data_IF_149303294451
#
_entry.id   IF_149303294451
#
_cell.length_a   1.000
_cell.length_b   1.000
_cell.length_c   1.000
_cell.angle_alpha   90.00
_cell.angle_beta   90.00
_cell.angle_gamma   90.00
#
_symmetry.space_group_name_H-M   'P 1'
#
loop_
_entity.id
_entity.type
_entity.pdbx_description
1 polymer ?
#
# COMPACT_ATOMS: atom_id res chain seq x y z
N UNK A 1 -9.51 16.66 -12.49
CA UNK A 1 -9.69 15.24 -12.64
C UNK A 1 -9.47 15.01 -11.09
N UNK A 2 -10.92 15.20 -10.16
CA UNK A 2 -10.49 14.63 -8.60
C UNK A 2 -10.57 13.33 -8.66
N UNK A 3 -9.28 12.80 -8.44
CA UNK A 3 -9.34 11.23 -7.40
C UNK A 3 -10.09 11.28 -6.67
N UNK A 4 -11.10 10.27 -6.12
CA UNK A 4 -12.05 10.54 -5.34
C UNK A 4 -11.38 9.99 -4.19
N UNK A 5 -10.71 10.47 -2.65
CA UNK A 5 -10.05 10.13 -1.80
C UNK A 5 -11.25 9.93 -0.52
N UNK A 6 -10.88 8.40 -1.05
CA UNK A 6 -12.39 7.80 -0.14
C UNK A 6 -11.01 7.43 1.07
N UNK A 7 -11.78 8.24 2.38
CA UNK A 7 -10.82 7.76 3.61
C UNK A 7 -11.06 6.27 3.79
N UNK A 8 -9.82 5.97 4.68
CA UNK A 8 -9.78 4.48 5.18
C UNK A 8 -10.66 4.16 6.04
N UNK A 9 -11.13 4.88 6.94
CA UNK A 9 -12.60 3.98 7.16
C UNK A 9 -14.09 3.98 6.30
N UNK A 10 -13.59 4.22 5.10
CA UNK A 10 -15.11 3.60 4.08
C UNK A 10 -15.09 2.48 3.78
N UNK A 11 -13.57 1.87 3.73
CA UNK A 11 -13.31 0.66 3.22
C UNK A 11 -13.94 -0.62 3.78
N UNK A 12 -14.57 -0.56 4.73
CA UNK A 12 -15.09 -1.40 5.78
C UNK A 12 -16.24 -2.26 5.36
N UNK A 13 -15.57 -3.41 4.35
CA UNK A 13 -16.74 -4.52 3.94
C UNK A 13 -17.59 -4.40 2.96
N UNK A 14 -17.12 -3.22 1.78
CA UNK A 14 -17.83 -3.27 0.67
C UNK A 14 -17.06 -3.18 -0.47
N UNK A 15 -17.33 -4.16 -1.50
CA UNK A 15 -16.92 -3.92 -3.10
C UNK A 15 -17.46 -2.92 -3.47
N UNK A 16 -17.05 -1.89 -4.31
CA UNK A 16 -17.72 -0.59 -5.23
C UNK A 16 -17.82 -1.22 -6.90
N UNK A 17 -18.81 -1.72 -7.27
CA UNK A 17 -19.47 -2.11 -8.35
C UNK A 17 -19.81 -0.55 -9.35
N UNK A 18 -18.85 -0.44 -10.10
CA UNK A 18 -19.28 0.69 -11.11
C UNK A 18 -20.12 -0.03 -12.75
N UNK A 19 -21.23 0.67 -12.65
CA UNK A 19 -21.87 0.06 -13.48
C UNK A 19 -21.97 1.62 -14.44
N UNK A 20 -21.63 1.92 -15.84
CA UNK A 20 -21.73 2.79 -16.54
C UNK A 20 -22.54 2.53 -17.46
N UNK A 21 -24.01 3.25 -17.71
CA UNK A 21 -25.26 3.23 -18.00
C UNK A 21 -25.77 4.43 -18.97
N UNK A 22 -26.01 4.92 -20.04
CA UNK A 22 -26.18 5.68 -21.01
C UNK A 22 -24.48 7.04 -20.20
N UNK A 23 -24.18 6.68 -20.13
CA UNK A 23 -23.06 8.20 -19.35
C UNK A 23 -23.28 8.82 -18.07
N UNK A 24 -24.05 7.79 -17.21
CA UNK A 24 -24.64 8.19 -15.85
C UNK A 24 -23.59 6.90 -15.17
N UNK A 25 -22.25 7.26 -14.40
CA UNK A 25 -22.12 6.39 -13.48
C UNK A 25 -22.88 6.18 -12.09
N UNK A 26 -23.17 5.06 -12.41
CA UNK A 26 -24.03 3.99 -10.79
C UNK A 26 -22.81 3.84 -10.26
N UNK A 27 -22.72 4.03 -8.58
CA UNK A 27 -21.90 2.93 -7.79
C UNK A 27 -22.89 2.58 -6.71
N UNK A 28 -22.58 1.10 -6.94
CA UNK A 28 -23.08 0.06 -5.64
C UNK A 28 -22.23 -0.82 -4.86
N UNK A 29 -22.24 -0.39 -3.50
CA UNK A 29 -21.64 -0.78 -2.22
C UNK A 29 -22.70 -2.34 -2.19
N UNK A 30 -21.87 -3.56 -2.38
CA UNK A 30 -22.09 -4.68 -1.78
C UNK A 30 -21.05 -5.30 -0.98
N UNK A 31 -21.79 -5.60 0.40
CA UNK A 31 -21.32 -6.58 1.24
C UNK A 31 -20.45 -7.76 1.24
N UNK A 32 -19.01 -7.63 1.44
CA UNK A 32 -18.26 -8.90 0.99
C UNK A 32 -19.32 -10.08 1.48
N UNK A 33 -19.57 -10.30 2.86
CA UNK A 33 -19.79 -11.77 3.30
C UNK A 33 -21.87 -11.99 2.28
N UNK A 34 -22.06 -11.20 1.23
CA UNK A 34 -23.00 -11.43 0.42
C UNK A 34 -22.56 -12.03 -1.32
N UNK A 35 -21.35 -12.00 -1.40
CA UNK A 35 -20.98 -12.39 -2.50
C UNK A 35 -19.98 -13.40 -2.46
N UNK A 36 -20.19 -14.54 -1.53
CA UNK A 36 -19.51 -15.93 -1.79
C UNK A 36 -18.52 -15.97 -2.42
N UNK A 37 -17.81 -15.28 -2.22
CA UNK A 37 -16.56 -15.49 -3.31
C UNK A 37 -15.22 -15.25 -1.95
N UNK A 38 -15.56 -15.27 -0.85
CA UNK A 38 -14.47 -15.51 0.03
C UNK A 38 -14.43 -16.49 1.15
N UNK A 39 -13.60 -16.87 1.48
CA UNK A 39 -12.99 -17.77 2.62
C UNK A 39 -13.43 -16.88 4.47
N UNK A 40 -14.34 -18.23 5.10
CA UNK A 40 -14.36 -17.74 6.24
C UNK A 40 -12.90 -16.98 7.35
N UNK A 41 -11.85 -17.25 6.77
CA UNK A 41 -10.71 -16.54 6.90
C UNK A 41 -10.86 -15.07 6.65
N UNK A 42 -10.91 -15.06 5.34
CA UNK A 42 -10.81 -13.47 4.03
C UNK A 42 -11.75 -12.67 4.98
N UNK A 43 -13.19 -13.37 5.17
CA UNK A 43 -14.20 -12.40 6.04
C UNK A 43 -14.05 -12.06 7.61
N UNK A 44 -13.38 -13.30 8.30
CA UNK A 44 -13.03 -12.76 10.04
C UNK A 44 -11.92 -11.45 9.79
N UNK A 45 -10.58 -11.86 8.83
CA UNK A 45 -9.74 -10.59 8.69
C UNK A 45 -10.25 -9.45 8.24
N UNK A 46 -11.29 -9.48 7.23
CA UNK A 46 -11.99 -7.69 6.80
C UNK A 46 -12.37 -7.58 8.02
N UNK A 47 -13.73 -8.65 9.04
CA UNK A 47 -14.04 -7.81 10.21
C UNK A 47 -13.55 -7.63 11.42
N UNK A 48 -12.29 -7.61 11.53
CA UNK A 48 -11.42 -7.51 12.53
C UNK A 48 -11.73 -8.60 13.59
N UNK A 49 -12.10 -9.99 13.26
CA UNK A 49 -12.72 -10.74 14.68
C UNK A 49 -11.54 -11.11 15.29
N UNK A 50 -11.72 -11.33 16.79
CA UNK A 50 -10.95 -11.31 17.65
C UNK A 50 -9.69 -12.69 17.47
N UNK A 51 -10.55 -13.73 17.13
CA UNK A 51 -9.65 -15.16 16.36
C UNK A 51 -8.80 -15.21 16.08
N UNK A 52 -8.59 -14.26 15.20
CA UNK A 52 -7.30 -13.81 14.31
C UNK A 52 -6.05 -13.08 15.24
N UNK A 53 -6.50 -12.95 16.05
CA UNK A 53 -5.82 -12.01 17.26
C UNK A 53 -4.20 -12.42 17.35
N UNK A 54 -4.14 -13.82 17.81
CA UNK A 54 -2.87 -14.70 17.90
C UNK A 54 -1.57 -14.50 16.92
N UNK A 55 -2.48 -14.23 15.20
CA UNK A 55 -1.79 -14.47 14.27
C UNK A 55 -1.31 -12.78 13.74
N UNK A 56 -2.13 -11.67 13.94
CA UNK A 56 -1.73 -10.43 13.46
C UNK A 56 -1.56 -9.36 14.33
N UNK A 57 -0.25 -9.13 14.23
CA UNK A 57 0.18 -8.55 14.83
C UNK A 57 -0.38 -6.62 15.14
N UNK A 58 -0.87 -6.69 13.81
CA UNK A 58 -1.49 -5.12 13.80
C UNK A 58 -2.96 -5.01 12.78
N UNK A 59 -4.24 -4.88 12.88
CA UNK A 59 -4.92 -5.10 12.22
C UNK A 59 -4.94 -3.96 10.99
N UNK A 60 -5.40 -4.44 9.93
CA UNK A 60 -5.45 -3.05 8.65
C UNK A 60 -6.34 -2.03 8.92
N UNK A 61 -5.81 -1.40 10.18
CA UNK A 61 -6.77 0.16 10.57
C UNK A 61 -5.57 1.31 10.31
N UNK A 62 -5.60 2.90 10.42
CA UNK A 62 -4.95 3.44 10.24
C UNK A 62 -4.24 4.09 11.63
N UNK A 63 -5.13 3.26 12.86
CA UNK A 63 -4.25 4.00 14.08
C UNK A 63 -3.43 2.67 14.62
N UNK A 64 -3.35 1.61 14.04
CA UNK A 64 -2.38 0.84 13.33
C UNK A 64 -0.65 1.38 13.67
N UNK A 65 -0.64 2.46 12.51
CA UNK A 65 0.72 2.60 12.13
C UNK A 65 1.41 3.87 12.98
N UNK A 66 0.66 3.83 14.38
CA UNK A 66 1.56 4.75 15.60
C UNK A 66 2.54 3.76 15.91
N UNK A 67 1.90 2.72 16.66
CA UNK A 67 2.95 1.12 17.19
C UNK A 67 3.78 0.81 15.44
N UNK A 68 3.34 0.73 14.44
CA UNK A 68 3.70 -0.35 13.04
C UNK A 68 5.42 1.15 13.26
N UNK A 69 5.72 2.34 13.08
CA UNK A 69 6.05 3.07 13.07
C UNK A 69 7.08 3.63 14.56
N UNK A 70 6.49 3.35 15.71
CA UNK A 70 7.78 3.32 16.84
C UNK A 70 8.20 2.01 16.41
N UNK A 71 7.91 0.88 16.44
CA UNK A 71 8.57 -0.46 16.43
C UNK A 71 9.68 -0.72 15.12
N UNK A 72 9.13 -0.01 13.38
CA UNK A 72 10.08 0.10 12.72
C UNK A 72 11.09 1.01 13.31
N UNK A 73 10.79 1.96 13.87
CA UNK A 73 12.06 2.97 14.39
C UNK A 73 13.58 2.51 15.34
N UNK A 74 12.96 1.46 15.99
CA UNK A 74 13.82 0.37 16.69
C UNK A 74 15.16 -0.71 15.72
N UNK A 75 14.42 -0.46 14.13
CA UNK A 75 15.20 -1.01 13.41
C UNK A 75 16.58 -0.28 13.06
N UNK A 76 17.61 -0.81 13.40
CA UNK A 76 18.87 -0.24 12.33
C UNK A 76 19.11 -0.73 11.00
N UNK A 77 18.98 0.29 9.85
CA UNK A 77 19.23 0.04 8.35
C UNK A 77 20.53 1.07 7.75
N UNK A 78 21.10 0.02 7.35
CA UNK A 78 22.20 1.12 6.74
C UNK A 78 21.84 2.12 5.80
N UNK A 79 21.30 3.16 5.77
CA UNK A 79 20.53 3.79 5.38
C UNK A 79 21.65 4.78 4.12
N UNK A 80 22.72 4.53 3.57
CA UNK A 80 23.35 4.58 3.01
C UNK A 80 24.06 3.78 2.04
N UNK A 81 24.44 2.39 2.35
CA UNK A 81 24.31 1.87 1.84
C UNK A 81 22.49 1.31 0.91
N UNK A 82 21.89 1.17 1.73
CA UNK A 82 20.02 1.36 1.10
C UNK A 82 20.32 2.47 -0.29
N UNK A 83 20.84 3.81 -0.26
CA UNK A 83 20.75 4.59 -1.27
C UNK A 83 21.73 4.22 -2.03
N UNK A 84 22.78 3.66 -1.72
CA UNK A 84 23.80 3.59 -2.91
C UNK A 84 23.48 2.46 -3.85
N UNK A 85 22.69 1.47 -2.80
CA UNK A 85 21.99 0.17 -4.05
C UNK A 85 20.94 0.73 -4.69
N UNK A 86 20.22 1.52 -4.44
CA UNK A 86 18.72 2.00 -5.49
C UNK A 86 19.56 3.39 -6.52
N UNK A 87 20.41 3.85 -6.15
CA UNK A 87 21.12 4.60 -7.43
C UNK A 87 21.61 3.57 -8.16
N UNK A 88 22.40 3.31 -7.93
CA UNK A 88 22.90 2.41 -8.80
C UNK A 88 21.97 1.28 -9.67
N UNK A 89 20.67 0.64 -9.32
CA UNK A 89 19.67 0.49 -10.04
C UNK A 89 19.40 1.41 -10.93
N UNK A 90 19.10 2.39 -10.66
CA UNK A 90 18.35 3.39 -11.60
C UNK A 90 19.85 4.04 -12.59
N UNK A 91 20.97 4.27 -11.96
CA UNK A 91 21.87 4.49 -13.27
C UNK A 91 21.91 3.18 -14.27
N UNK A 92 21.51 2.07 -13.59
CA UNK A 92 22.04 0.73 -14.71
C UNK A 92 20.32 0.81 -15.81
N UNK A 93 19.58 1.65 -15.56
CA UNK A 93 18.32 1.54 -16.25
C UNK A 93 18.34 2.94 -17.16
N UNK A 94 19.30 3.60 -17.15
CA UNK A 94 19.36 4.98 -17.89
C UNK A 94 18.52 5.97 -16.82
N UNK A 95 17.94 6.07 -15.84
CA UNK A 95 17.03 6.75 -15.44
C UNK A 95 17.29 7.53 -14.10
N UNK A 96 16.86 8.84 -13.76
CA UNK A 96 17.37 9.74 -12.63
C UNK A 96 16.31 8.96 -11.21
N UNK A 97 17.19 9.19 -9.89
CA UNK A 97 17.06 8.99 -9.01
C UNK A 97 15.29 9.80 -8.82
N UNK A 98 14.36 9.23 -8.20
CA UNK A 98 12.85 10.27 -8.27
C UNK A 98 13.43 10.93 -6.90
N UNK A 99 14.31 10.40 -5.95
CA UNK A 99 14.35 10.79 -4.32
C UNK A 99 15.35 11.65 -4.37
N UNK A 100 15.30 12.91 -3.68
CA UNK A 100 16.59 13.65 -3.20
C UNK A 100 17.23 12.76 -1.44
N UNK A 101 18.15 12.57 -1.58
CA UNK A 101 19.15 11.99 -0.99
C UNK A 101 19.21 12.01 0.65
N UNK A 102 18.75 13.11 1.11
CA UNK A 102 18.51 13.83 2.50
C UNK A 102 16.73 12.63 2.90
N UNK A 103 15.94 12.33 2.10
CA UNK A 103 14.71 11.29 2.45
C UNK A 103 14.88 10.19 2.88
N UNK A 104 15.65 9.35 1.73
CA UNK A 104 16.38 8.08 2.38
C UNK A 104 17.39 8.28 3.69
N UNK A 105 18.42 9.30 3.62
CA UNK A 105 18.84 9.22 4.85
C UNK A 105 18.29 9.55 6.21
N UNK A 106 17.05 9.93 6.47
CA UNK A 106 16.18 10.09 7.26
C UNK A 106 15.62 9.07 7.99
N UNK A 107 15.93 9.16 9.44
CA UNK A 107 15.52 7.99 10.24
C UNK A 107 13.30 8.11 10.30
N UNK A 108 13.52 9.38 10.06
CA UNK A 108 11.37 9.80 10.36
C UNK A 108 11.26 9.34 8.58
N UNK A 109 11.97 8.72 7.73
CA UNK A 109 11.24 8.16 6.46
C UNK A 109 10.95 6.78 6.21
N UNK A 110 9.98 6.07 6.28
CA UNK A 110 9.66 5.01 6.13
C UNK A 110 8.96 4.80 4.72
N UNK A 111 9.44 3.33 3.94
CA UNK A 111 8.82 2.92 2.88
C UNK A 111 7.45 2.20 2.93
N UNK A 112 5.78 2.52 2.13
CA UNK A 112 5.03 1.39 2.06
C UNK A 112 5.44 0.47 0.58
N UNK A 113 5.22 -0.68 1.27
CA UNK A 113 5.88 -1.28 -0.28
C UNK A 113 4.83 -2.45 -0.49
N UNK A 114 5.04 -2.46 -1.81
CA UNK A 114 3.75 -3.75 -2.62
C UNK A 114 5.18 -4.35 -3.73
N UNK A 115 4.90 -5.61 -4.02
CA UNK A 115 5.71 -6.72 -4.72
C UNK A 115 5.01 -7.36 -5.66
N UNK A 116 5.31 -7.58 -6.77
CA UNK A 116 4.92 -8.56 -8.13
C UNK A 116 6.16 -9.16 -9.03
N UNK A 117 6.07 -10.26 -9.34
CA UNK A 117 6.75 -11.09 -10.19
C UNK A 117 6.74 -10.28 -11.29
N UNK A 118 7.91 -10.38 -12.30
CA UNK A 118 7.89 -9.34 -13.74
C UNK A 118 6.64 -10.01 -14.42
N UNK A 119 5.81 -8.81 -15.35
CA UNK A 119 4.63 -9.38 -16.18
C UNK A 119 4.80 -8.81 -17.45
N UNK A 120 4.10 -9.56 -18.36
CA UNK A 120 4.42 -8.71 -19.68
C UNK A 120 2.88 -7.86 -19.88
N UNK A 121 3.48 -6.67 -20.52
CA UNK A 121 2.10 -5.73 -21.01
C UNK A 121 1.39 -5.08 -19.75
N UNK A 122 2.19 -4.85 -18.27
CA UNK A 122 1.45 -4.46 -17.24
C UNK A 122 1.04 -5.66 -16.12
N UNK A 123 0.68 -6.67 -16.66
CA UNK A 123 0.38 -7.72 -16.12
C UNK A 123 -0.88 -7.58 -15.81
N UNK A 124 -1.69 -8.69 -15.01
CA UNK A 124 -2.88 -8.71 -14.67
C UNK A 124 -3.69 -7.35 -13.86
N UNK A 125 -4.79 -6.48 -13.89
CA UNK A 125 -5.43 -5.58 -13.77
C UNK A 125 -4.84 -5.50 -11.86
N UNK A 126 -4.88 -6.55 -11.12
CA UNK A 126 -4.88 -6.32 -10.19
C UNK A 126 -3.22 -5.96 -9.53
N UNK A 127 -2.52 -6.40 -10.43
CA UNK A 127 -1.02 -5.46 -10.47
C UNK A 127 -1.26 -4.34 -10.45
N UNK A 128 -1.81 -3.54 -10.85
CA UNK A 128 -2.19 -1.70 -11.44
C UNK A 128 -2.63 -1.57 -9.86
N UNK A 129 -3.57 -2.31 -9.30
CA UNK A 129 -4.60 -2.06 -8.32
C UNK A 129 -3.63 -1.78 -6.87
N UNK A 130 -2.13 -3.06 -7.02
CA UNK A 130 -1.69 -2.85 -6.12
C UNK A 130 -0.15 -1.81 -5.75
N UNK A 131 -0.11 -1.17 -7.22
CA UNK A 131 0.74 0.31 -7.10
C UNK A 131 -0.16 1.41 -7.00
N UNK A 132 -1.54 1.20 -7.47
CA UNK A 132 -2.52 2.29 -6.91
C UNK A 132 -2.82 2.74 -5.63
N UNK A 133 -3.21 1.62 -5.52
CA UNK A 133 -3.43 1.49 -3.51
C UNK A 133 -1.88 1.68 -2.85
N UNK A 134 -1.00 1.33 -3.57
CA UNK A 134 0.13 1.49 -2.45
C UNK A 134 0.42 3.04 -2.64
N UNK A 135 -0.04 3.86 -3.45
CA UNK A 135 0.92 5.34 -3.83
C UNK A 135 -0.53 5.91 -3.24
N UNK A 136 -1.65 5.75 -3.41
CA UNK A 136 -3.04 6.46 -2.03
C UNK A 136 -2.69 6.41 -0.78
N UNK A 137 -2.12 4.91 -0.34
CA UNK A 137 -2.22 5.22 0.91
C UNK A 137 -1.35 5.87 1.38
N UNK A 138 0.23 5.78 0.50
CA UNK A 138 1.67 6.40 0.92
C UNK A 138 0.89 7.85 0.97
N UNK A 139 0.14 8.68 0.45
CA UNK A 139 -0.38 10.20 0.25
C UNK A 139 -1.37 10.54 1.43
N UNK A 140 -2.25 9.28 1.79
CA UNK A 140 -2.99 9.39 3.14
C UNK A 140 -2.09 9.41 4.98
N UNK A 141 -0.88 8.64 4.69
CA UNK A 141 -0.15 8.21 5.48
C UNK A 141 0.64 9.62 5.70
N UNK A 142 0.65 10.07 4.79
CA UNK A 142 1.79 11.77 4.56
C UNK A 142 0.51 12.91 5.54
N UNK A 143 -0.61 12.50 5.14
CA UNK A 143 -1.29 14.01 5.22
C UNK A 143 -1.82 13.42 7.18
N UNK A 144 -1.85 11.89 7.99
CA UNK A 144 -1.86 11.76 9.11
C UNK A 144 -1.06 11.95 9.80
N UNK A 145 0.86 12.05 9.30
CA UNK A 145 1.51 11.69 10.13
C UNK A 145 2.77 12.22 9.78
N UNK A 146 2.40 13.95 9.65
CA UNK A 146 3.21 15.11 8.97
C UNK A 146 4.38 15.14 9.39
N UNK A 147 5.21 14.45 10.95
CA UNK A 147 6.14 14.34 11.23
C UNK A 147 7.38 13.52 10.75
N UNK A 148 6.46 12.25 9.71
CA UNK A 148 7.15 11.50 9.45
C UNK A 148 6.67 11.48 7.68
N UNK A 149 8.18 10.81 6.69
CA UNK A 149 7.59 10.69 5.22
C UNK A 149 7.70 9.54 4.93
N UNK A 150 6.19 8.90 4.05
CA UNK A 150 6.27 7.50 3.75
C UNK A 150 6.70 7.88 2.22
N UNK A 151 7.15 6.92 1.61
CA UNK A 151 7.75 6.26 0.25
C UNK A 151 7.09 5.31 -0.54
N UNK A 152 6.30 5.11 -1.35
CA UNK A 152 5.93 3.89 -1.95
C UNK A 152 6.77 3.33 -3.06
N UNK A 153 7.34 1.80 -2.22
CA UNK A 153 8.02 0.99 -3.25
C UNK A 153 7.46 0.08 -3.99
N UNK A 154 7.60 -0.48 -5.35
CA UNK A 154 7.38 -1.18 -5.88
C UNK A 154 8.76 -2.03 -5.95
N UNK A 155 8.33 -3.32 -5.54
CA UNK A 155 10.01 -4.43 -5.68
C UNK A 155 9.12 -5.41 -6.61
N UNK A 156 10.31 -5.62 -7.67
CA UNK A 156 10.08 -6.77 -8.69
C UNK A 156 10.76 -8.10 -8.36
N UNK A 157 10.09 -8.83 -7.77
CA UNK A 157 10.45 -10.00 -7.95
C UNK A 157 10.98 -10.94 -9.06
N UNK A 158 12.38 -10.79 -9.27
CA UNK A 158 13.15 -11.40 -10.58
C UNK A 158 13.85 -13.00 -10.35
N UNK A 159 13.83 -13.29 -9.21
CA UNK A 159 14.26 -14.00 -8.65
C UNK A 159 13.83 -15.67 -9.18
N UNK A 160 12.63 -16.12 -9.82
CA UNK A 160 12.17 -17.30 -10.24
C UNK A 160 12.55 -17.65 -11.60
#
# INVERSE_FOLDING_TARGET
>A
MDLITCPLNQFKYRVFVQVITLGIMNVFQIDYSRLNLWSHTDLAYIKHDPSLDPFIAYPAISESFNDIISNRKDFTVDRHLLLSVLKKQYDQLDLDFPYPDHLLLSEDTFTITTAHQPSLLTGPLYHIYKIASTINLTGQLNQLFPDQKFIPVFVIGGED
#
